data_IF_668923538943
#
_entry.id   IF_668923538943
#
_cell.length_a   1.000
_cell.length_b   1.000
_cell.length_c   1.000
_cell.angle_alpha   90.00
_cell.angle_beta   90.00
_cell.angle_gamma   90.00
#
_symmetry.space_group_name_H-M   'P 1'
#
loop_
_entity.id
_entity.type
_entity.pdbx_description
1 polymer ?
#
# COMPACT_ATOMS: atom_id res chain seq x y z
N UNK A 1 14.72 -1.28 3.98
CA UNK A 1 14.38 -2.35 2.89
C UNK A 1 12.71 -1.90 3.29
N UNK A 2 12.49 -0.61 2.30
CA UNK A 2 11.06 -0.82 2.10
C UNK A 2 10.38 -2.48 1.81
N UNK A 3 9.30 -3.48 2.30
CA UNK A 3 8.60 -4.24 1.83
C UNK A 3 7.79 -4.47 1.00
N UNK A 4 8.40 -4.74 -0.20
CA UNK A 4 7.25 -4.55 -1.74
C UNK A 4 6.41 -5.53 -1.23
N UNK A 5 4.99 -4.76 -1.08
CA UNK A 5 3.50 -5.18 -0.91
C UNK A 5 3.18 -5.97 -2.16
N UNK A 6 2.51 -7.25 -2.23
CA UNK A 6 2.45 -7.45 -3.64
C UNK A 6 0.89 -7.90 -3.60
N UNK A 7 0.01 -7.94 -4.02
CA UNK A 7 -1.60 -7.86 -4.17
C UNK A 7 -2.17 -8.58 -5.81
N UNK A 8 -3.20 -8.86 -5.52
CA UNK A 8 -3.46 -9.49 -7.10
C UNK A 8 -5.11 -9.19 -6.87
N UNK A 9 -5.43 -8.72 -8.04
CA UNK A 9 -6.78 -8.85 -8.53
C UNK A 9 -7.38 -10.01 -10.03
N UNK A 10 -8.72 -9.74 -9.89
CA UNK A 10 -9.29 -11.36 -10.73
C UNK A 10 -10.13 -10.52 -11.46
N UNK A 11 -9.49 -9.88 -12.87
CA UNK A 11 -10.53 -9.40 -13.81
C UNK A 11 -10.75 -10.53 -14.96
N UNK A 12 -12.34 -10.61 -15.11
CA UNK A 12 -13.11 -11.84 -15.89
C UNK A 12 -12.01 -13.29 -15.54
N UNK A 13 -11.83 -13.81 -14.06
CA UNK A 13 -11.31 -14.87 -14.38
C UNK A 13 -9.61 -15.09 -14.47
N UNK A 14 -9.18 -13.67 -14.67
CA UNK A 14 -7.68 -13.49 -15.14
C UNK A 14 -7.19 -12.79 -13.93
N UNK A 15 -5.87 -13.65 -13.32
CA UNK A 15 -5.60 -13.47 -12.11
C UNK A 15 -4.06 -12.25 -12.68
N UNK A 16 -4.25 -10.53 -11.64
CA UNK A 16 -3.58 -9.93 -12.48
C UNK A 16 -2.42 -9.35 -11.56
N UNK A 17 -0.79 -8.97 -11.48
CA UNK A 17 -0.61 -9.22 -10.42
C UNK A 17 -0.41 -7.45 -10.02
N UNK A 18 -0.32 -6.82 -8.73
CA UNK A 18 -0.17 -5.44 -8.77
C UNK A 18 1.27 -5.68 -7.72
N UNK A 19 1.91 -4.91 -7.47
CA UNK A 19 2.78 -4.50 -6.66
C UNK A 19 3.14 -2.91 -6.27
N UNK A 20 3.39 -2.69 -4.77
CA UNK A 20 3.66 -0.93 -4.85
C UNK A 20 5.27 -1.32 -3.52
N UNK A 21 6.15 -0.58 -4.19
CA UNK A 21 7.15 0.16 -3.40
C UNK A 21 7.23 0.81 -2.56
N UNK A 22 6.12 1.90 -2.25
CA UNK A 22 6.25 2.91 -1.39
C UNK A 22 4.52 3.73 -1.14
N UNK A 23 3.66 2.42 -1.12
CA UNK A 23 2.28 2.59 -0.90
C UNK A 23 1.44 4.04 -1.52
N UNK A 24 2.11 4.67 -2.59
CA UNK A 24 1.32 5.62 -3.54
C UNK A 24 1.69 5.10 -4.73
N UNK A 25 2.58 4.73 -5.02
CA UNK A 25 2.56 4.21 -6.76
C UNK A 25 2.70 2.79 -6.90
N UNK A 26 0.90 2.60 -7.17
CA UNK A 26 0.71 1.01 -7.82
C UNK A 26 1.76 0.80 -9.19
N UNK A 27 1.73 -0.34 -9.44
CA UNK A 27 2.43 -1.19 -10.59
C UNK A 27 1.46 -2.62 -10.73
N UNK A 28 0.80 -1.89 -11.73
CA UNK A 28 -0.23 -3.63 -12.38
C UNK A 28 0.82 -4.15 -13.81
N UNK A 29 0.81 -5.90 -13.89
CA UNK A 29 1.08 -6.69 -14.59
C UNK A 29 0.12 -6.13 -16.04
N UNK A 30 1.01 -5.51 -16.84
CA UNK A 30 0.86 -5.16 -18.50
C UNK A 30 0.82 -7.31 -18.86
N UNK A 31 2.19 -7.16 -18.82
CA UNK A 31 2.40 -9.05 -18.98
C UNK A 31 0.86 -10.00 -18.53
N UNK A 32 0.44 -9.83 -17.56
CA UNK A 32 -1.15 -10.68 -17.50
C UNK A 32 -2.09 -9.72 -17.98
N UNK A 33 -2.41 -8.52 -17.73
CA UNK A 33 -3.24 -7.90 -18.82
C UNK A 33 -3.44 -8.24 -20.19
N UNK A 34 -2.25 -8.38 -20.90
CA UNK A 34 -1.89 -9.29 -22.00
C UNK A 34 -2.34 -10.00 -22.51
N UNK A 35 -1.94 -11.13 -21.60
CA UNK A 35 -2.53 -12.52 -21.70
C UNK A 35 -3.72 -12.84 -21.83
N UNK A 36 -4.86 -11.93 -21.48
CA UNK A 36 -6.69 -11.83 -21.71
C UNK A 36 -6.83 -11.80 -23.26
N UNK A 37 -5.45 -11.06 -24.23
CA UNK A 37 -5.72 -11.29 -25.42
C UNK A 37 -4.75 -12.22 -26.45
N UNK A 38 -3.73 -12.66 -25.96
CA UNK A 38 -2.70 -13.72 -26.55
C UNK A 38 -2.03 -14.58 -25.63
N UNK A 39 -1.53 -15.62 -25.93
CA UNK A 39 -0.20 -16.63 -25.32
C UNK A 39 1.21 -15.87 -25.25
N UNK A 40 1.05 -15.06 -26.17
CA UNK A 40 2.61 -14.11 -26.36
C UNK A 40 2.26 -12.81 -25.57
N UNK A 41 2.45 -12.26 -24.53
CA UNK A 41 1.47 -11.07 -24.28
C UNK A 41 2.79 -9.81 -24.57
N UNK A 42 4.48 -10.43 -24.64
CA UNK A 42 5.43 -9.68 -24.67
C UNK A 42 5.31 -9.45 -26.16
N UNK A 43 4.60 -9.46 -27.00
CA UNK A 43 4.52 -9.02 -28.34
C UNK A 43 2.92 -8.01 -28.22
N UNK A 44 1.74 -8.65 -27.73
CA UNK A 44 1.06 -7.94 -27.48
C UNK A 44 1.62 -6.37 -26.84
N UNK A 45 2.43 -6.23 -25.89
CA UNK A 45 2.98 -4.61 -24.99
C UNK A 45 3.55 -3.70 -26.58
N UNK A 46 4.67 -4.63 -26.99
CA UNK A 46 5.51 -4.39 -28.11
C UNK A 46 4.49 -3.55 -29.51
N UNK A 47 3.73 -4.07 -29.84
CA UNK A 47 1.98 -3.45 -30.88
C UNK A 47 1.71 -2.71 -30.23
N UNK A 48 1.25 -2.67 -29.17
CA UNK A 48 0.73 -1.22 -28.62
C UNK A 48 2.18 0.19 -28.54
N UNK A 49 2.78 -0.47 -27.53
CA UNK A 49 3.96 0.49 -27.94
C UNK A 49 4.52 1.43 -29.27
N UNK A 50 4.24 0.27 -30.66
CA UNK A 50 4.63 1.19 -32.01
C UNK A 50 3.39 1.99 -32.19
N UNK A 51 2.52 2.45 -31.50
CA UNK A 51 1.64 3.41 -31.85
C UNK A 51 2.13 4.91 -31.46
N UNK A 52 1.79 5.84 -31.96
CA UNK A 52 2.62 7.15 -31.76
C UNK A 52 1.51 7.95 -30.76
N UNK A 53 0.65 7.38 -30.58
CA UNK A 53 -0.67 7.92 -29.72
C UNK A 53 -0.07 7.09 -28.19
N UNK A 54 -0.09 6.06 -28.06
CA UNK A 54 0.75 5.60 -26.90
C UNK A 54 2.20 5.81 -26.59
N UNK A 55 3.20 6.25 -27.35
CA UNK A 55 4.28 7.18 -27.03
C UNK A 55 4.12 8.38 -26.28
N UNK A 56 2.95 9.60 -27.24
CA UNK A 56 2.98 10.37 -26.94
C UNK A 56 1.91 10.63 -25.41
N UNK A 57 1.26 9.50 -25.47
CA UNK A 57 0.84 9.48 -23.89
C UNK A 57 1.42 8.96 -22.64
N UNK A 58 2.50 8.53 -23.19
CA UNK A 58 3.93 7.85 -21.98
C UNK A 58 4.55 8.76 -21.74
N UNK A 59 5.05 9.71 -22.57
CA UNK A 59 5.77 10.87 -22.39
C UNK A 59 5.29 12.04 -21.58
N UNK A 60 3.79 12.23 -22.19
CA UNK A 60 3.33 13.07 -21.29
C UNK A 60 3.22 12.48 -19.86
N UNK A 61 2.82 11.33 -19.63
CA UNK A 61 2.64 10.62 -17.94
C UNK A 61 3.89 10.90 -17.64
N UNK A 62 5.46 10.48 -17.97
CA UNK A 62 6.45 10.69 -17.38
C UNK A 62 6.97 12.20 -17.16
N UNK A 63 6.16 13.01 -18.03
CA UNK A 63 6.90 14.67 -17.91
C UNK A 63 6.24 15.13 -17.07
N UNK A 64 5.32 14.83 -16.56
CA UNK A 64 4.86 15.39 -15.57
C UNK A 64 4.68 14.50 -14.06
N UNK A 65 5.60 13.66 -14.06
CA UNK A 65 5.43 12.57 -12.90
C UNK A 65 6.88 12.50 -12.56
N UNK A 66 7.94 12.63 -13.31
CA UNK A 66 9.35 11.79 -13.45
C UNK A 66 10.23 13.42 -14.16
N UNK A 67 10.90 13.32 -13.08
CA UNK A 67 11.82 15.09 -12.64
C UNK A 67 13.31 14.83 -13.88
N UNK A 68 13.79 13.33 -13.63
CA UNK A 68 14.90 13.02 -14.47
C UNK A 68 14.07 12.68 -16.13
N UNK A 69 12.97 12.53 -16.16
CA UNK A 69 12.66 11.86 -17.90
C UNK A 69 13.60 12.75 -18.87
N UNK A 70 14.17 11.89 -19.62
CA UNK A 70 14.95 12.85 -20.96
C UNK A 70 14.33 13.16 -22.16
N UNK A 71 13.44 14.64 -22.09
CA UNK A 71 12.80 14.75 -23.18
C UNK A 71 13.15 14.78 -24.28
N UNK A 72 15.04 14.62 -24.22
CA UNK A 72 15.78 14.66 -25.60
C UNK A 72 15.41 13.65 -26.48
N UNK A 73 15.13 12.68 -25.77
CA UNK A 73 15.62 11.15 -26.34
C UNK A 73 14.13 10.63 -26.46
N UNK A 74 12.93 11.38 -25.70
CA UNK A 74 11.77 11.68 -25.97
C UNK A 74 10.81 12.01 -27.10
N UNK A 75 11.57 13.25 -27.57
CA UNK A 75 10.99 13.89 -28.79
C UNK A 75 11.94 13.06 -30.55
N UNK A 76 12.94 12.61 -29.77
CA UNK A 76 13.34 11.59 -31.11
C UNK A 76 12.62 10.46 -31.17
N UNK A 77 12.37 9.33 -30.31
CA UNK A 77 11.07 8.19 -30.25
C UNK A 77 9.97 8.70 -30.78
N UNK A 78 9.33 9.96 -30.41
CA UNK A 78 7.95 10.38 -30.89
C UNK A 78 8.19 10.55 -32.36
N UNK A 79 9.33 11.39 -32.72
CA UNK A 79 9.22 11.57 -33.92
C UNK A 79 9.12 10.33 -35.12
N UNK A 80 10.14 9.01 -34.47
CA UNK A 80 9.79 8.02 -35.35
C UNK A 80 8.90 7.51 -34.91
N UNK A 81 8.04 7.15 -34.18
CA UNK A 81 6.80 6.56 -33.70
C UNK A 81 6.18 6.30 -34.64
N UNK A 82 5.11 5.79 -35.29
CA UNK A 82 4.24 5.56 -35.92
C UNK A 82 4.62 5.35 -37.18
N UNK A 83 6.10 5.24 -37.78
CA UNK A 83 6.45 4.24 -38.82
C UNK A 83 6.26 2.99 -39.07
N UNK A 84 5.97 1.97 -39.88
CA UNK A 84 5.62 0.71 -40.30
C UNK A 84 7.08 0.10 -39.62
N UNK A 85 8.54 0.63 -39.69
CA UNK A 85 9.33 -0.17 -39.34
C UNK A 85 10.02 0.44 -38.24
N UNK A 86 9.06 1.53 -37.46
CA UNK A 86 9.08 1.30 -35.91
C UNK A 86 9.31 0.44 -34.93
N UNK A 87 10.28 0.00 -33.98
CA UNK A 87 10.49 -0.85 -33.09
C UNK A 87 10.75 -0.19 -31.76
N UNK A 88 9.42 -0.44 -30.69
CA UNK A 88 10.14 -0.11 -29.18
C UNK A 88 9.47 -1.49 -28.18
N UNK A 89 10.64 -1.79 -27.12
CA UNK A 89 10.20 -2.55 -25.76
C UNK A 89 10.14 -1.76 -25.19
N UNK A 90 9.40 -2.26 -24.11
CA UNK A 90 9.47 -1.51 -22.83
C UNK A 90 10.87 -1.46 -22.08
N UNK A 91 11.74 -2.57 -22.39
CA UNK A 91 12.87 -2.30 -21.44
C UNK A 91 14.25 -1.47 -22.29
N UNK A 92 13.84 -0.74 -23.60
CA UNK A 92 14.68 -0.15 -24.68
C UNK A 92 14.06 1.47 -24.29
N UNK A 93 12.63 1.19 -23.92
CA UNK A 93 11.94 2.67 -23.49
C UNK A 93 12.28 3.51 -22.57
N UNK A 94 12.35 2.84 -21.36
CA UNK A 94 13.06 2.64 -19.72
C UNK A 94 14.32 3.25 -19.91
N UNK A 95 15.18 2.34 -20.45
CA UNK A 95 17.03 2.43 -21.03
C UNK A 95 17.07 3.92 -21.48
N UNK A 96 16.07 4.70 -22.72
CA UNK A 96 16.60 5.19 -23.11
C UNK A 96 15.93 7.17 -22.72
N UNK A 97 14.83 7.22 -22.02
CA UNK A 97 14.04 8.15 -21.55
C UNK A 97 14.25 8.28 -19.58
N UNK A 98 15.43 7.12 -19.32
CA UNK A 98 15.07 7.10 -17.88
C UNK A 98 13.19 6.62 -17.00
N UNK A 99 12.60 6.40 -17.82
CA UNK A 99 10.82 6.30 -17.42
C UNK A 99 10.74 5.89 -16.08
N UNK A 100 9.93 6.17 -15.53
CA UNK A 100 9.77 5.14 -14.08
C UNK A 100 8.53 4.76 -14.06
N UNK A 101 7.32 5.14 -15.35
CA UNK A 101 6.18 4.61 -15.59
C UNK A 101 5.53 3.17 -15.99
N UNK A 102 6.80 2.78 -16.42
CA UNK A 102 6.92 1.62 -17.10
C UNK A 102 8.26 0.85 -16.37
N UNK A 103 7.79 -0.47 -15.83
CA UNK A 103 9.12 -1.41 -15.54
C UNK A 103 9.14 -2.40 -16.09
N UNK A 104 9.93 -2.79 -16.76
CA UNK A 104 10.62 -4.40 -17.13
C UNK A 104 11.72 -5.17 -16.26
N UNK A 105 11.00 -6.04 -15.78
CA UNK A 105 12.21 -7.42 -15.12
C UNK A 105 11.98 -8.31 -15.61
N UNK A 106 13.42 -9.43 -15.58
CA UNK A 106 13.79 -10.24 -16.12
C UNK A 106 14.02 -10.98 -14.69
N UNK A 107 13.60 -12.51 -15.16
CA UNK A 107 14.20 -13.48 -13.72
C UNK A 107 12.81 -14.13 -12.96
N UNK A 108 12.76 -14.48 -12.05
CA UNK A 108 11.76 -15.62 -10.87
C UNK A 108 10.47 -14.58 -11.52
N UNK A 109 10.36 -13.13 -11.85
CA UNK A 109 9.42 -12.12 -11.56
C UNK A 109 8.91 -11.59 -13.24
N UNK A 110 9.08 -12.45 -13.75
CA UNK A 110 9.17 -11.77 -15.34
C UNK A 110 7.89 -10.99 -16.09
N UNK A 111 8.49 -10.13 -16.28
CA UNK A 111 7.10 -9.46 -16.77
C UNK A 111 7.30 -7.91 -17.20
N UNK A 112 6.25 -6.88 -17.94
CA UNK A 112 6.66 -5.90 -17.44
C UNK A 112 5.47 -5.17 -17.09
N UNK A 113 5.18 -3.92 -16.08
CA UNK A 113 4.40 -3.62 -14.83
C UNK A 113 4.53 -2.51 -15.55
N UNK A 114 3.03 -1.22 -15.37
CA UNK A 114 3.03 0.04 -15.47
C UNK A 114 2.71 0.25 -14.65
N UNK A 115 2.72 1.40 -13.94
CA UNK A 115 2.20 2.88 -13.54
C UNK A 115 0.03 2.51 -13.62
N UNK A 116 -0.66 2.52 -12.73
CA UNK A 116 -1.95 2.12 -13.09
C UNK A 116 -2.58 3.13 -13.55
N UNK A 117 -2.33 4.20 -14.41
CA UNK A 117 -2.78 5.28 -14.89
C UNK A 117 -2.42 4.58 -17.02
N UNK A 118 -1.06 4.27 -16.97
CA UNK A 118 -0.94 3.80 -17.98
C UNK A 118 -1.11 2.46 -18.06
N UNK A 119 -1.63 1.55 -17.02
CA UNK A 119 -2.14 0.34 -17.07
C UNK A 119 -3.44 0.06 -17.44
N UNK A 120 -4.15 1.26 -17.13
CA UNK A 120 -5.54 0.88 -17.52
C UNK A 120 -6.00 1.73 -19.31
N UNK A 121 -4.66 2.57 -19.26
CA UNK A 121 -4.79 2.87 -20.79
C UNK A 121 -4.25 1.85 -21.64
N UNK A 122 -3.40 1.16 -21.29
CA UNK A 122 -3.07 -0.18 -22.48
C UNK A 122 -4.04 -1.22 -21.95
N UNK A 123 -5.18 -1.54 -20.85
CA UNK A 123 -6.30 -2.27 -20.93
C UNK A 123 -7.30 -1.89 -21.88
N UNK A 124 -7.32 -0.02 -21.96
CA UNK A 124 -8.32 0.14 -23.00
C UNK A 124 -8.33 0.24 -23.95
N UNK A 125 -6.65 0.30 -24.74
CA UNK A 125 -6.19 -0.41 -26.16
C UNK A 125 -7.01 -1.85 -26.45
N UNK A 126 -6.70 -2.33 -25.02
CA UNK A 126 -7.05 -4.67 -25.13
C UNK A 126 -8.51 -4.50 -25.17
N UNK A 127 -9.37 -4.14 -24.66
CA UNK A 127 -10.67 -4.03 -24.79
C UNK A 127 -11.43 -3.09 -23.64
N UNK A 128 -12.31 -2.31 -24.22
CA UNK A 128 -12.97 -1.66 -23.55
C UNK A 128 -13.94 -1.97 -21.98
N UNK A 129 -14.34 -3.60 -22.38
CA UNK A 129 -15.31 -4.68 -21.57
C UNK A 129 -13.92 -5.11 -20.55
N UNK A 130 -12.60 -5.46 -21.05
CA UNK A 130 -11.78 -5.48 -19.80
C UNK A 130 -11.23 -4.65 -18.98
N UNK A 131 -10.75 -3.63 -19.57
CA UNK A 131 -10.68 -2.01 -18.59
C UNK A 131 -11.52 -1.99 -17.74
N UNK A 132 -12.85 -2.16 -17.89
CA UNK A 132 -14.22 -2.12 -16.98
C UNK A 132 -13.94 -2.98 -15.52
N UNK A 133 -13.76 -4.32 -16.00
CA UNK A 133 -13.05 -5.09 -14.99
C UNK A 133 -12.56 -5.05 -13.94
N UNK A 134 -11.09 -4.83 -15.02
CA UNK A 134 -9.55 -3.94 -14.56
C UNK A 134 -9.53 -3.16 -13.48
N UNK A 135 -10.55 -2.21 -13.72
CA UNK A 135 -10.87 -0.52 -12.82
C UNK A 135 -11.70 -1.29 -11.82
N UNK A 136 -12.54 -2.29 -11.98
CA UNK A 136 -14.04 -2.17 -11.15
C UNK A 136 -13.02 -2.93 -9.54
N UNK A 137 -12.03 -3.74 -9.71
CA UNK A 137 -11.59 -5.33 -9.31
C UNK A 137 -10.33 -4.11 -8.38
N UNK A 138 -9.95 -3.80 -9.33
CA UNK A 138 -8.83 -2.69 -7.98
C UNK A 138 -9.63 -1.51 -7.81
N UNK A 139 -9.82 -0.88 -7.71
CA UNK A 139 -11.18 0.24 -6.70
C UNK A 139 -11.53 -0.51 -6.08
N UNK A 140 -12.44 -1.86 -6.16
CA UNK A 140 -12.65 -2.99 -4.44
C UNK A 140 -10.99 -2.82 -4.07
N UNK A 141 -10.09 -3.79 -4.55
CA UNK A 141 -8.94 -3.85 -3.83
C UNK A 141 -8.57 -2.72 -2.85
N UNK A 142 -8.47 -1.63 -3.20
CA UNK A 142 -8.71 -0.30 -3.19
C UNK A 142 -9.39 0.36 -1.51
N UNK A 143 -10.55 0.17 -1.83
CA UNK A 143 -11.66 0.05 -0.77
C UNK A 143 -11.22 -0.77 0.32
N UNK A 144 -11.05 -2.09 -0.11
CA UNK A 144 -10.79 -3.26 0.81
C UNK A 144 -9.41 -2.87 1.92
N UNK A 145 -8.39 -2.27 1.02
CA UNK A 145 -7.34 -1.62 2.20
C UNK A 145 -7.52 -0.86 2.90
N UNK A 146 -8.47 0.73 2.47
CA UNK A 146 -8.97 1.73 3.58
C UNK A 146 -9.77 1.04 4.41
N UNK A 147 -10.82 -0.07 4.08
CA UNK A 147 -11.58 0.17 5.45
C UNK A 147 -10.63 -1.10 5.95
N UNK A 148 -9.69 -1.97 6.23
CA UNK A 148 -9.04 -2.38 6.88
C UNK A 148 -7.75 -1.44 7.65
N UNK A 149 -7.49 -0.43 7.09
CA UNK A 149 -6.62 0.68 8.04
C UNK A 149 -7.95 1.22 9.09
N UNK A 150 -8.83 1.89 8.57
CA UNK A 150 -10.18 2.35 9.29
C UNK A 150 -10.27 1.88 9.87
N UNK A 151 -10.74 0.06 10.45
CA UNK A 151 -11.33 -0.61 10.92
C UNK A 151 -10.16 -0.82 12.29
N UNK A 152 -8.82 -1.44 11.98
CA UNK A 152 -7.72 -1.29 12.81
C UNK A 152 -7.62 -0.18 13.59
N UNK A 153 -7.61 1.18 12.97
CA UNK A 153 -7.54 2.01 13.65
C UNK A 153 -8.83 2.52 14.59
N UNK A 154 -9.94 2.10 14.21
CA UNK A 154 -11.25 2.05 15.43
C UNK A 154 -10.67 1.19 16.80
N UNK A 155 -10.80 -0.21 16.18
CA UNK A 155 -9.96 -1.28 17.05
C UNK A 155 -9.65 -0.82 18.16
N UNK A 156 -8.08 -0.15 17.75
CA UNK A 156 -7.27 0.36 18.21
C UNK A 156 -7.41 0.96 19.37
N UNK A 157 -8.52 2.47 18.85
CA UNK A 157 -9.34 3.80 19.61
C UNK A 157 -10.39 3.10 20.86
N UNK A 158 -11.00 1.90 20.47
CA UNK A 158 -12.01 1.35 21.31
C UNK A 158 -11.69 0.54 22.28
N UNK A 159 -10.33 -0.56 21.91
CA UNK A 159 -9.43 -0.76 23.19
C UNK A 159 -8.59 0.17 23.64
N UNK A 160 -7.81 1.50 23.33
CA UNK A 160 -7.52 2.26 24.13
C UNK A 160 -8.51 2.80 25.57
N UNK A 161 -9.87 3.08 25.03
CA UNK A 161 -10.75 3.45 25.93
C UNK A 161 -11.19 2.40 27.07
N UNK A 162 -11.12 0.82 26.31
CA UNK A 162 -11.38 -0.07 27.48
C UNK A 162 -9.91 0.13 28.19
N UNK A 163 -8.84 0.16 28.16
CA UNK A 163 -7.64 0.30 28.37
C UNK A 163 -7.52 1.56 29.49
N UNK A 164 -8.28 2.96 29.10
CA UNK A 164 -8.56 3.95 30.09
C UNK A 164 -9.23 3.95 30.95
N UNK A 165 -10.13 3.36 30.82
CA UNK A 165 -11.05 3.38 31.68
C UNK A 165 -11.23 2.67 32.96
N UNK A 166 -10.75 1.46 32.53
CA UNK A 166 -10.17 0.39 33.44
C UNK A 166 -9.03 1.04 34.57
N UNK A 167 -8.17 1.91 33.96
CA UNK A 167 -7.32 2.76 34.76
C UNK A 167 -7.36 3.67 35.12
N UNK A 168 -8.41 4.28 35.48
CA UNK A 168 -9.15 5.39 36.14
C UNK A 168 -8.54 5.97 37.66
N UNK A 169 -8.17 4.89 38.14
CA UNK A 169 -7.87 4.86 39.43
C UNK A 169 -6.14 5.43 40.04
N UNK A 170 -5.20 5.88 39.04
CA UNK A 170 -4.26 6.55 39.67
C UNK A 170 -3.62 6.49 38.01
N UNK A 171 -3.09 7.99 38.21
CA UNK A 171 -2.54 8.70 37.48
C UNK A 171 -1.10 7.94 36.89
N UNK A 172 -0.21 7.39 38.27
CA UNK A 172 0.80 7.48 38.19
C UNK A 172 0.89 5.70 38.00
N UNK A 173 -0.05 5.26 38.11
CA UNK A 173 0.30 3.56 37.34
C UNK A 173 0.12 3.73 36.09
N UNK A 174 -0.98 4.24 35.74
CA UNK A 174 -1.25 4.56 33.67
C UNK A 174 0.57 4.73 33.24
N UNK A 175 0.81 5.54 33.62
CA UNK A 175 2.31 6.33 33.08
C UNK A 175 3.19 5.59 33.60
N UNK A 176 3.10 4.53 34.65
CA UNK A 176 4.23 3.25 34.72
C UNK A 176 4.26 2.59 33.93
N UNK A 177 2.83 1.62 33.33
CA UNK A 177 2.85 0.74 32.35
C UNK A 177 2.72 1.50 31.16
N UNK A 178 2.96 2.64 30.50
CA UNK A 178 3.28 3.24 29.62
C UNK A 178 4.69 3.15 29.36
N UNK A 179 5.41 4.02 30.54
CA UNK A 179 6.64 3.53 30.29
C UNK A 179 7.28 1.75 30.20
N UNK A 180 7.08 1.19 30.74
CA UNK A 180 7.39 -0.24 30.86
C UNK A 180 7.20 -0.66 29.28
N UNK A 181 5.87 -0.38 28.55
CA UNK A 181 5.95 -0.67 27.29
C UNK A 181 6.49 0.33 26.31
N UNK A 182 6.34 1.26 26.40
CA UNK A 182 6.70 2.17 25.53
C UNK A 182 7.76 3.61 25.47
N UNK A 183 8.59 2.87 26.82
CA UNK A 183 10.05 3.75 27.24
C UNK A 183 9.18 5.11 27.44
N UNK A 184 8.24 5.65 28.13
CA UNK A 184 7.60 7.04 27.43
C UNK A 184 6.75 7.55 28.31
N UNK A 185 6.62 8.36 28.91
CA UNK A 185 5.29 8.67 29.72
C UNK A 185 4.17 9.65 28.68
N UNK A 186 2.94 9.86 29.47
CA UNK A 186 1.77 10.44 28.22
C UNK A 186 2.06 11.56 27.91
N UNK A 187 3.06 12.21 28.70
CA UNK A 187 3.33 14.13 28.16
C UNK A 187 4.48 13.89 27.24
N UNK A 188 5.04 13.20 27.87
CA UNK A 188 6.94 13.12 27.04
C UNK A 188 6.24 12.93 25.33
N UNK A 189 5.30 11.69 25.29
CA UNK A 189 4.85 11.28 23.72
C UNK A 189 4.30 12.56 22.91
N UNK A 190 3.10 13.65 23.92
CA UNK A 190 2.33 14.09 23.15
C UNK A 190 3.47 15.35 22.75
N UNK A 191 4.94 15.73 23.71
CA UNK A 191 5.44 16.83 23.12
C UNK A 191 6.39 16.43 22.08
N UNK A 192 6.49 15.45 21.76
CA UNK A 192 7.82 14.34 20.89
C UNK A 192 6.58 14.60 19.17
N UNK A 193 4.98 13.97 19.29
CA UNK A 193 4.16 14.13 18.53
C UNK A 193 2.62 15.04 18.64
N UNK A 194 3.51 16.13 17.92
CA UNK A 194 2.16 17.40 18.39
C UNK A 194 1.41 17.47 17.03
N UNK A 195 1.55 16.66 16.33
CA UNK A 195 0.85 16.46 14.80
C UNK A 195 -0.24 15.19 14.77
N UNK A 196 -0.05 14.31 15.73
CA UNK A 196 -1.05 13.44 15.78
C UNK A 196 -1.59 13.57 16.89
N UNK A 197 -3.09 12.95 16.21
CA UNK A 197 -4.53 12.75 17.00
C UNK A 197 -4.47 12.01 17.78
N UNK A 198 -4.93 11.66 19.63
CA UNK A 198 -4.97 10.78 20.24
C UNK A 198 -4.45 10.53 21.25
N UNK A 199 -3.75 9.30 21.74
CA UNK A 199 -3.05 9.16 22.77
C UNK A 199 -1.97 8.12 22.25
N UNK A 200 -0.53 7.49 22.87
CA UNK A 200 0.13 6.76 22.62
C UNK A 200 0.17 5.64 22.36
N UNK A 201 -1.09 4.56 22.97
CA UNK A 201 -1.63 3.21 22.82
C UNK A 201 -2.62 3.46 21.82
N UNK A 202 -3.16 4.65 21.09
CA UNK A 202 -3.90 4.47 19.58
C UNK A 202 -3.37 4.07 18.56
N UNK A 203 -1.78 4.28 18.35
CA UNK A 203 -0.49 4.05 17.47
C UNK A 203 -0.42 2.76 17.78
N UNK A 204 -0.32 2.11 19.12
CA UNK A 204 0.25 0.59 19.35
C UNK A 204 -0.16 -0.65 18.73
N UNK A 205 0.62 -1.70 18.75
CA UNK A 205 0.52 -2.55 18.34
C UNK A 205 -1.05 -3.49 18.78
N UNK A 206 -1.42 -4.44 18.13
CA UNK A 206 -2.29 -5.09 18.78
C UNK A 206 -2.10 -5.83 19.77
N UNK A 207 -1.31 -6.49 19.51
CA UNK A 207 -0.25 -7.06 21.11
C UNK A 207 0.17 -6.66 22.28
N UNK A 208 0.61 -5.31 21.59
CA UNK A 208 0.80 -4.40 22.82
C UNK A 208 0.05 -3.95 23.69
N UNK A 209 -1.30 -3.68 22.92
CA UNK A 209 -2.78 -3.73 23.58
C UNK A 209 -3.06 -4.36 23.99
N UNK A 210 -3.31 -5.82 23.88
CA UNK A 210 -3.50 -6.78 24.31
C UNK A 210 -2.64 -7.38 25.69
N UNK A 211 -1.31 -7.04 25.47
CA UNK A 211 -0.43 -7.16 27.23
C UNK A 211 -0.72 -6.38 28.02
N UNK A 212 -1.41 -4.91 27.74
CA UNK A 212 -1.93 -3.90 28.23
C UNK A 212 -3.07 -4.43 28.82
N UNK A 213 -3.76 -4.65 28.40
CA UNK A 213 -5.18 -4.87 28.66
C UNK A 213 -5.00 -6.35 29.66
N UNK A 214 -4.55 -7.85 29.59
CA UNK A 214 -4.02 -8.86 30.08
C UNK A 214 -3.27 -7.97 31.68
N UNK A 215 -2.02 -7.60 31.32
CA UNK A 215 -1.51 -7.02 32.87
C UNK A 215 -2.32 -6.50 33.25
N UNK A 216 -2.95 -5.29 33.35
CA UNK A 216 -4.56 -5.15 33.40
C UNK A 216 -5.40 -5.91 34.46
N UNK A 217 -5.77 -6.89 33.80
CA UNK A 217 -6.76 -7.67 34.63
C UNK A 217 -6.39 -7.99 35.59
N UNK A 218 -4.71 -8.69 35.27
CA UNK A 218 -4.08 -9.48 36.86
C UNK A 218 -4.02 -8.63 37.78
N UNK A 219 -3.86 -7.36 37.69
CA UNK A 219 -3.44 -6.15 38.81
C UNK A 219 -5.09 -6.27 39.40
N UNK A 220 -6.36 -5.64 38.94
CA UNK A 220 -7.57 -5.47 39.60
C UNK A 220 -7.85 -7.46 40.18
N UNK A 221 -7.41 -8.39 39.77
CA UNK A 221 -7.93 -9.80 39.99
C UNK A 221 -6.99 -9.78 41.34
N UNK A 222 -5.34 -9.61 41.28
CA UNK A 222 -4.96 -9.52 42.67
C UNK A 222 -5.40 -8.74 43.56
N UNK A 223 -5.92 -7.38 43.68
CA UNK A 223 -6.22 -6.02 44.33
C UNK A 223 -8.35 -6.70 45.12
N UNK A 224 -8.58 -7.34 44.25
CA UNK A 224 -9.90 -8.12 44.44
C UNK A 224 -9.90 -9.42 45.25
N UNK A 225 -9.10 -10.30 45.29
CA UNK A 225 -8.18 -11.24 46.02
C UNK A 225 -7.97 -10.90 47.26
N UNK A 226 -7.15 -9.37 47.51
CA UNK A 226 -6.09 -9.18 48.39
C UNK A 226 -7.42 -8.11 49.36
N UNK A 227 -8.43 -7.80 48.77
CA UNK A 227 -9.27 -7.33 49.84
C UNK A 227 -10.42 -8.22 50.02
N UNK A 228 -10.72 -9.21 49.66
CA UNK A 228 -11.67 -10.38 50.24
C UNK A 228 -11.05 -10.99 51.42
N UNK A 229 -9.60 -10.84 51.29
CA UNK A 229 -8.98 -12.24 52.50
C UNK A 229 -8.66 -11.01 53.44
N UNK A 230 -8.57 -9.50 53.14
CA UNK A 230 -8.74 -8.53 54.41
C UNK A 230 -10.33 -8.39 55.21
N UNK A 231 -10.89 -8.66 54.63
CA UNK A 231 -12.44 -8.96 55.27
C UNK A 231 -12.72 -10.70 56.17
N UNK A 232 -12.09 -11.58 55.47
CA UNK A 232 -12.08 -12.61 56.49
C UNK A 232 -11.17 -13.15 57.61
N UNK A 233 -9.87 -11.90 57.20
CA UNK A 233 -9.38 -12.15 58.78
C UNK A 233 -9.75 -10.72 59.84
N UNK A 234 -10.81 -10.03 59.36
CA UNK A 234 -11.04 -9.08 60.57
C UNK A 234 -12.55 -9.42 61.09
N UNK A 235 -13.03 -10.54 60.81
CA UNK A 235 -14.50 -11.25 61.43
C UNK A 235 -13.48 -12.47 62.12
#
# INVERSE_FOLDING_TARGET
MSKTKKDTIEAKEFAIQIYTKDFKNDYISLTDIARYKSDEPSDVIKNWMRRKDTIEFLGLWESLNNMNFNSVEFDRIKSEAGYNTFTLSPKKWVEKTEAIGIISKGGRYDGTFAHTDIAFEFASWISAEFKMYVIQDYKRLKSDENSKLSLGWNLNREISKINYKIHTDSISEADMLNVALFNKRSKQWREENPNLKGNMRDYASLNELLVLARTQHMSIEKLNNTGIKSLENKS
#
